data_IF_091323661513
#
_entry.id   IF_091323661513
#
_cell.length_a   1.000
_cell.length_b   1.000
_cell.length_c   1.000
_cell.angle_alpha   90.00
_cell.angle_beta   90.00
_cell.angle_gamma   90.00
#
_symmetry.space_group_name_H-M   'P 1'
#
loop_
_entity.id
_entity.type
_entity.pdbx_description
1 polymer ?
#
# COMPACT_ATOMS: atom_id res chain seq x y z
N UNK A 1 2.20 10.84 41.02
CA UNK A 1 1.15 10.54 40.38
C UNK A 1 0.79 11.35 38.81
N UNK A 2 1.42 10.58 37.85
CA UNK A 2 1.68 11.40 36.35
C UNK A 2 -0.14 11.30 35.79
N UNK A 3 -0.38 12.08 35.69
CA UNK A 3 -1.95 12.17 35.00
C UNK A 3 -1.45 11.89 33.49
N UNK A 4 -1.38 10.91 33.17
CA UNK A 4 -1.41 10.39 31.71
C UNK A 4 -2.93 11.43 30.53
N UNK A 5 -2.37 12.27 29.97
CA UNK A 5 -2.82 13.01 28.80
C UNK A 5 -4.00 12.39 28.12
N UNK A 6 -4.98 12.62 28.27
CA UNK A 6 -5.71 11.75 27.27
C UNK A 6 -4.99 12.06 26.11
N UNK A 7 -4.80 10.74 25.22
CA UNK A 7 -4.44 10.79 23.94
C UNK A 7 -5.43 11.64 23.28
N UNK A 8 -5.63 12.44 22.42
CA UNK A 8 -6.46 13.42 21.19
C UNK A 8 -6.93 12.31 20.33
N UNK A 9 -8.57 11.92 20.87
CA UNK A 9 -8.84 11.04 19.60
C UNK A 9 -8.26 11.33 17.73
N UNK A 10 -8.14 10.24 17.39
CA UNK A 10 -7.52 10.28 15.90
C UNK A 10 -8.85 10.39 14.69
N UNK A 11 -8.53 11.80 14.49
CA UNK A 11 -9.50 12.25 13.39
C UNK A 11 -9.55 11.13 12.47
N UNK A 12 -8.70 10.20 12.21
CA UNK A 12 -8.66 9.38 10.85
C UNK A 12 -9.50 7.68 11.07
N UNK A 13 -9.64 7.29 12.82
CA UNK A 13 -10.38 6.50 13.25
C UNK A 13 -11.26 5.72 12.31
N UNK A 14 -12.40 6.21 11.89
CA UNK A 14 -13.37 5.42 11.11
C UNK A 14 -13.26 5.98 9.67
N UNK A 15 -12.37 6.95 8.76
CA UNK A 15 -12.59 7.09 8.02
C UNK A 15 -12.09 5.84 6.91
N UNK A 16 -12.79 5.73 5.95
CA UNK A 16 -12.50 4.82 4.74
C UNK A 16 -13.09 6.35 3.41
N UNK A 17 -12.26 6.16 2.34
CA UNK A 17 -12.70 6.27 0.62
C UNK A 17 -13.71 5.41 0.35
N UNK A 18 -15.33 5.81 0.62
CA UNK A 18 -16.20 5.11 0.27
C UNK A 18 -16.66 4.63 -1.33
N UNK A 19 -16.67 6.29 -1.45
CA UNK A 19 -17.59 6.91 -2.26
C UNK A 19 -16.41 6.56 -3.65
N UNK A 20 -16.99 5.62 -4.94
CA UNK A 20 -15.98 5.35 -5.91
C UNK A 20 -15.15 6.94 -6.96
N UNK A 21 -15.95 7.85 -7.11
CA UNK A 21 -15.75 8.94 -7.55
C UNK A 21 -13.82 9.54 -6.30
N UNK A 22 -14.26 9.72 -5.17
CA UNK A 22 -12.90 9.97 -4.53
C UNK A 22 -11.95 9.07 -4.26
N UNK A 23 -12.28 7.69 -5.08
CA UNK A 23 -11.29 6.71 -4.73
C UNK A 23 -10.50 7.05 -6.21
N UNK A 24 -11.11 7.50 -7.12
CA UNK A 24 -10.80 7.65 -8.66
C UNK A 24 -9.82 8.71 -8.76
N UNK A 25 -10.58 9.73 -7.89
CA UNK A 25 -9.49 11.17 -7.31
C UNK A 25 -8.10 11.10 -6.95
N UNK A 26 -8.52 10.58 -5.98
CA UNK A 26 -7.24 9.90 -4.88
C UNK A 26 -6.28 9.08 -6.00
N UNK A 27 -6.10 7.97 -7.22
CA UNK A 27 -5.26 7.45 -7.78
C UNK A 27 -5.32 8.89 -8.71
N UNK A 28 -6.43 9.21 -9.53
CA UNK A 28 -5.64 10.11 -10.48
C UNK A 28 -4.51 11.21 -9.80
N UNK A 29 -4.81 11.97 -8.12
CA UNK A 29 -4.08 12.67 -8.23
C UNK A 29 -2.38 12.04 -7.54
N UNK A 30 -2.46 10.84 -7.01
CA UNK A 30 -1.11 9.81 -6.94
C UNK A 30 -0.40 10.05 -8.06
N UNK A 31 -1.39 9.34 -9.58
CA UNK A 31 -0.30 9.56 -10.74
C UNK A 31 -0.07 10.95 -11.01
N UNK A 32 -0.88 12.01 -11.27
CA UNK A 32 -0.42 13.19 -11.36
C UNK A 32 1.43 13.70 -10.38
N UNK A 33 1.13 13.11 -9.65
CA UNK A 33 2.33 13.83 -8.19
C UNK A 33 3.35 12.69 -8.29
N UNK A 34 3.50 11.60 -9.13
CA UNK A 34 4.09 10.51 -9.19
C UNK A 34 5.95 10.99 -10.07
N UNK A 35 5.56 11.88 -11.11
CA UNK A 35 6.95 12.62 -11.20
C UNK A 35 7.46 13.20 -10.45
N UNK A 36 6.63 14.23 -9.37
CA UNK A 36 6.95 15.10 -8.37
C UNK A 36 7.94 14.14 -7.41
N UNK A 37 7.05 12.91 -6.64
CA UNK A 37 7.24 12.37 -5.64
C UNK A 37 7.64 10.45 -6.23
N UNK A 38 7.99 10.10 -6.83
CA UNK A 38 8.30 8.55 -7.17
C UNK A 38 8.67 7.95 -5.99
N UNK A 39 8.16 6.86 -6.10
CA UNK A 39 7.90 5.83 -5.03
C UNK A 39 6.80 5.96 -3.84
N UNK A 40 6.61 7.00 -4.05
CA UNK A 40 5.65 7.77 -2.82
C UNK A 40 4.38 7.38 -3.25
N UNK A 41 4.31 8.02 -3.83
CA UNK A 41 2.55 7.88 -5.11
C UNK A 41 2.59 6.09 -5.16
N UNK A 42 3.04 5.81 -5.39
CA UNK A 42 2.79 4.21 -6.01
C UNK A 42 3.09 3.55 -4.75
N UNK A 43 3.94 4.10 -3.75
CA UNK A 43 3.76 3.32 -2.27
C UNK A 43 2.38 3.26 -1.65
N UNK A 44 1.27 4.54 -1.91
CA UNK A 44 0.20 4.56 -0.86
C UNK A 44 -1.00 4.06 -1.94
N UNK A 45 -0.53 4.05 -3.57
CA UNK A 45 -1.10 2.86 -4.53
C UNK A 45 -1.02 1.66 -3.91
N UNK A 46 0.03 1.20 -3.87
CA UNK A 46 -0.19 -0.12 -3.11
C UNK A 46 -0.16 -0.68 -2.10
N UNK A 47 -0.01 0.60 -0.81
CA UNK A 47 -1.07 0.06 0.29
C UNK A 47 -2.48 -0.06 0.14
N UNK A 48 -3.02 0.75 -0.63
CA UNK A 48 -4.43 0.77 -1.19
C UNK A 48 -4.60 -0.61 -2.15
N UNK A 49 -4.24 -1.47 -2.92
CA UNK A 49 -4.27 -2.81 -3.45
C UNK A 49 -4.12 -3.92 -2.75
N UNK A 50 -3.17 -3.93 -1.50
CA UNK A 50 -3.05 -4.88 -1.35
C UNK A 50 -3.32 -5.31 0.48
N UNK A 51 -3.50 -3.65 1.09
CA UNK A 51 -4.41 -3.48 2.59
C UNK A 51 -3.18 -3.94 3.38
N UNK A 52 -1.80 -3.70 2.94
CA UNK A 52 -0.30 -3.28 3.63
C UNK A 52 -0.64 -2.72 4.46
N UNK A 53 -0.02 -2.77 5.49
CA UNK A 53 0.54 -1.56 6.49
C UNK A 53 1.83 -0.90 5.62
N UNK A 54 1.91 0.51 6.11
CA UNK A 54 2.99 1.35 5.26
C UNK A 54 4.32 0.44 5.86
N UNK A 55 4.61 0.34 7.59
CA UNK A 55 5.92 -0.51 7.65
C UNK A 55 6.45 -1.93 6.56
N UNK A 56 5.25 -2.56 6.40
CA UNK A 56 5.04 -3.67 5.70
C UNK A 56 5.25 -3.48 4.35
N UNK A 57 5.28 -2.68 3.63
CA UNK A 57 5.20 -1.67 2.53
C UNK A 57 6.55 -1.78 2.32
N UNK A 58 7.31 -0.31 3.11
CA UNK A 58 8.71 -0.14 3.35
C UNK A 58 9.63 -1.02 3.09
N UNK A 59 9.11 -2.20 3.96
CA UNK A 59 10.51 -3.55 3.54
C UNK A 59 9.81 -4.92 2.69
N UNK A 60 9.17 -4.19 1.53
CA UNK A 60 8.96 -4.88 0.20
C UNK A 60 10.11 -4.89 -0.55
N UNK A 61 10.71 -6.47 -0.78
CA UNK A 61 11.71 -6.51 -2.02
C UNK A 61 11.12 -6.95 -3.20
N UNK A 62 12.44 -6.53 -4.06
CA UNK A 62 12.04 -7.20 -5.86
C UNK A 62 11.61 -8.44 -5.73
N UNK A 63 12.71 -9.37 -5.07
CA UNK A 63 12.26 -10.58 -4.77
C UNK A 63 11.12 -11.28 -4.80
N UNK A 64 10.46 -10.06 -3.56
CA UNK A 64 9.35 -10.75 -3.08
C UNK A 64 7.95 -11.20 -4.22
N UNK A 65 8.20 -10.39 -5.37
CA UNK A 65 7.35 -10.50 -6.17
C UNK A 65 7.30 -11.94 -7.37
N UNK A 66 6.51 -12.66 -7.54
CA UNK A 66 6.30 -13.65 -8.89
C UNK A 66 5.51 -13.64 -9.21
N UNK A 67 5.48 -13.10 -10.76
CA UNK A 67 4.56 -12.46 -11.48
C UNK A 67 4.61 -13.91 -12.60
N UNK A 68 5.39 -15.33 -12.84
CA UNK A 68 4.67 -16.20 -13.15
C UNK A 68 3.94 -16.89 -12.28
N UNK A 69 4.04 -17.06 -10.90
CA UNK A 69 2.78 -17.57 -10.16
C UNK A 69 1.77 -16.67 -9.63
N UNK A 70 2.18 -15.17 -10.13
CA UNK A 70 1.01 -14.23 -9.75
C UNK A 70 1.05 -14.17 -8.50
N UNK A 71 1.99 -13.70 -7.57
CA UNK A 71 2.09 -14.00 -6.30
C UNK A 71 3.04 -13.41 -5.71
N UNK A 72 2.42 -11.84 -4.93
CA UNK A 72 3.20 -11.28 -3.88
C UNK A 72 3.85 -12.01 -2.41
N UNK A 73 4.93 -12.63 -2.01
CA UNK A 73 5.17 -13.64 -0.69
C UNK A 73 5.72 -11.96 0.32
N UNK A 74 4.85 -12.34 1.60
CA UNK A 74 5.21 -11.52 2.35
C UNK A 74 6.05 -12.44 3.52
N UNK A 75 7.72 -12.11 4.13
CA UNK A 75 7.98 -13.05 4.55
C UNK A 75 7.39 -12.38 6.29
N UNK A 76 7.38 -13.55 7.38
CA UNK A 76 6.99 -13.21 8.44
C UNK A 76 8.01 -12.24 9.30
N UNK A 77 8.98 -12.06 8.70
CA UNK A 77 9.96 -11.01 9.36
C UNK A 77 9.84 -9.20 8.98
N UNK A 78 8.86 -9.39 8.33
CA UNK A 78 8.37 -7.99 7.88
C UNK A 78 6.70 -7.94 8.39
N UNK A 79 6.12 -8.66 8.66
CA UNK A 79 5.04 -8.51 9.40
C UNK A 79 5.22 -8.03 10.65
N UNK A 80 4.19 -7.19 11.19
CA UNK A 80 4.08 -6.51 12.58
C UNK A 80 3.95 -7.47 13.54
N UNK A 81 3.31 -9.06 13.24
CA UNK A 81 2.53 -10.43 13.85
C UNK A 81 4.08 -11.26 13.68
N UNK A 82 4.65 -10.81 12.99
CA UNK A 82 5.70 -12.58 12.61
C UNK A 82 5.44 -13.61 13.36
N UNK A 83 4.14 -13.94 12.70
CA UNK A 83 3.28 -14.79 12.83
C UNK A 83 3.83 -16.23 11.96
N UNK A 84 3.78 -15.92 10.84
CA UNK A 84 3.89 -16.87 9.28
C UNK A 84 4.41 -15.76 8.39
N UNK A 85 4.91 -16.78 7.31
CA UNK A 85 4.77 -16.50 6.01
C UNK A 85 3.49 -16.25 5.31
N UNK A 86 3.03 -15.05 4.51
CA UNK A 86 1.88 -14.88 3.61
C UNK A 86 2.22 -15.32 2.12
N UNK A 87 1.38 -15.31 1.56
CA UNK A 87 1.26 -15.10 -0.25
C UNK A 87 0.18 -14.09 -0.27
N UNK A 88 -0.05 -12.82 -0.44
CA UNK A 88 -0.79 -12.34 -1.70
C UNK A 88 -0.77 -12.59 -3.37
N UNK A 89 -2.31 -12.66 -3.71
CA UNK A 89 -2.22 -12.92 -4.89
C UNK A 89 -2.00 -11.21 -6.08
N UNK A 90 -1.40 -11.66 -7.04
CA UNK A 90 -1.28 -10.51 -7.68
C UNK A 90 -2.51 -10.44 -8.66
N UNK A 91 -2.82 -8.87 -8.49
CA UNK A 91 -4.32 -8.95 -9.21
C UNK A 91 -3.96 -8.03 -10.59
N UNK A 92 -4.46 -7.93 -11.82
CA UNK A 92 -4.27 -7.09 -12.75
C UNK A 92 -3.81 -5.79 -12.72
N UNK A 93 -4.63 -4.98 -11.42
CA UNK A 93 -4.14 -3.94 -11.37
C UNK A 93 -3.24 -3.87 -10.52
N UNK A 94 -2.94 -5.14 -9.51
CA UNK A 94 -1.53 -4.61 -8.75
C UNK A 94 -0.54 -4.92 -9.53
N UNK A 95 -0.65 -5.88 -10.30
CA UNK A 95 0.68 -6.25 -11.56
C UNK A 95 1.35 -4.82 -12.73
N UNK A 96 0.12 -4.50 -12.77
CA UNK A 96 0.44 -2.64 -14.01
C UNK A 96 1.59 -1.88 -12.59
N UNK A 97 0.47 -1.78 -11.70
CA UNK A 97 1.72 -1.09 -10.65
C UNK A 97 2.74 -1.65 -10.54
N UNK A 98 3.23 -2.71 -10.41
CA UNK A 98 4.15 -3.66 -9.97
C UNK A 98 5.08 -3.00 -10.97
N UNK A 99 5.05 -3.27 -12.26
CA UNK A 99 5.62 -2.92 -13.28
C UNK A 99 6.27 -1.74 -13.31
N UNK A 100 5.03 -0.22 -13.65
CA UNK A 100 5.24 0.60 -13.30
C UNK A 100 6.24 0.67 -12.03
N UNK A 101 6.29 0.78 -11.10
CA UNK A 101 7.36 1.03 -9.54
C UNK A 101 8.53 0.14 -10.30
N UNK A 102 8.71 -1.18 -11.12
CA UNK A 102 10.26 -1.35 -11.48
C UNK A 102 10.68 -0.45 -12.45
N UNK A 103 9.78 -0.18 -13.35
CA UNK A 103 10.27 0.88 -14.58
C UNK A 103 10.72 2.12 -13.98
N UNK A 104 9.89 2.50 -13.01
CA UNK A 104 10.41 3.45 -12.61
C UNK A 104 11.76 3.61 -11.91
N UNK A 105 11.99 2.32 -11.48
CA UNK A 105 13.38 2.54 -11.19
C UNK A 105 14.55 2.61 -12.05
N UNK A 106 14.21 2.13 -13.33
CA UNK A 106 15.13 2.47 -14.26
C UNK A 106 15.56 3.87 -14.54
N UNK A 107 14.84 5.10 -14.23
CA UNK A 107 14.88 6.36 -14.32
C UNK A 107 16.30 6.92 -13.94
N UNK A 108 16.90 7.80 -14.91
CA UNK A 108 17.99 8.38 -14.48
C UNK A 108 18.05 8.81 -12.91
N UNK A 109 17.02 9.18 -12.14
CA UNK A 109 17.07 9.31 -11.16
C UNK A 109 17.27 8.67 -9.85
N UNK A 110 17.24 7.53 -10.40
CA UNK A 110 17.49 6.28 -9.65
C UNK A 110 18.56 5.01 -9.67
N UNK A 111 19.98 5.38 -10.47
CA UNK A 111 21.46 4.69 -10.73
C UNK A 111 21.21 3.52 -9.90
N UNK A 112 20.92 3.34 -8.55
CA UNK A 112 21.36 2.42 -7.65
C UNK A 112 20.24 1.22 -7.52
N UNK A 113 19.05 1.65 -8.30
CA UNK A 113 18.04 1.07 -8.08
C UNK A 113 18.25 -0.42 -9.29
N UNK A 114 19.02 -0.49 -9.89
CA UNK A 114 19.56 -1.59 -10.94
C UNK A 114 20.67 -2.31 -10.26
N UNK A 115 21.51 -1.91 -9.34
CA UNK A 115 22.35 -2.45 -8.74
C UNK A 115 21.75 -4.04 -8.16
N UNK A 116 22.61 -4.56 -8.15
CA UNK A 116 22.39 -6.45 -7.69
C UNK A 116 22.02 -6.54 -6.22
N UNK A 117 22.99 -5.31 -5.58
CA UNK A 117 22.39 -5.81 -4.15
C UNK A 117 21.61 -4.88 -3.60
N UNK A 118 20.77 -3.81 -4.70
CA UNK A 118 19.39 -2.69 -4.35
C UNK A 118 18.40 -4.08 -4.32
N UNK A 119 17.84 -4.39 -3.09
CA UNK A 119 16.74 -5.43 -3.43
C UNK A 119 15.78 -4.66 -2.92
N UNK A 120 14.93 -4.05 -2.52
CA UNK A 120 14.16 -3.00 -2.28
C UNK A 120 13.00 -2.89 -3.01
N UNK A 121 11.13 -2.83 -2.93
CA UNK A 121 10.91 -2.70 -3.95
C UNK A 121 10.73 -0.61 -4.42
N UNK A 122 10.65 0.03 -2.92
CA UNK A 122 10.60 1.04 -2.90
C UNK A 122 12.01 1.91 -2.48
N UNK A 123 12.43 2.61 -3.12
CA UNK A 123 13.43 3.70 -3.20
C UNK A 123 12.88 5.00 -2.83
N UNK A 124 14.80 5.45 -2.48
CA UNK A 124 14.62 6.83 -2.00
C UNK A 124 15.43 7.79 -3.04
N UNK A 125 15.24 8.97 -3.35
CA UNK A 125 16.40 9.93 -4.04
C UNK A 125 18.27 10.13 -3.00
N UNK A 126 17.65 9.82 -1.62
CA UNK A 126 18.04 10.39 -0.89
C UNK A 126 19.85 9.43 -0.79
N UNK A 127 20.58 9.61 -1.82
CA UNK A 127 21.64 9.32 -1.99
C UNK A 127 22.86 10.18 -1.23
N UNK A 128 22.72 11.09 -1.44
CA UNK A 128 23.69 12.07 -0.89
C UNK A 128 24.78 11.76 -0.25
N UNK A 129 26.11 11.95 -1.05
CA UNK A 129 27.52 11.71 -0.81
C UNK A 129 27.38 10.31 0.01
N UNK A 130 28.78 9.80 -1.18
CA UNK A 130 29.52 8.57 -0.64
C UNK A 130 29.64 7.99 0.34
N UNK A 131 29.06 8.91 1.73
CA UNK A 131 29.44 7.91 3.09
C UNK A 131 28.28 7.20 3.19
N UNK A 132 27.37 7.01 2.47
CA UNK A 132 26.29 6.40 2.67
C UNK A 132 25.64 4.70 1.76
N UNK A 133 27.30 4.42 1.61
CA UNK A 133 27.37 3.29 0.52
C UNK A 133 26.66 2.14 1.68
N UNK A 134 26.80 2.09 2.78
CA UNK A 134 26.72 0.67 3.91
C UNK A 134 25.24 1.02 4.34
N UNK A 135 23.92 2.13 3.89
CA UNK A 135 23.03 2.74 4.42
C UNK A 135 22.29 1.93 3.19
N UNK A 136 21.23 1.70 3.91
CA UNK A 136 19.89 0.73 3.05
C UNK A 136 19.15 2.34 2.59
N UNK A 137 19.21 1.83 1.02
CA UNK A 137 18.49 3.35 0.47
C UNK A 137 17.25 2.65 0.42
N UNK A 138 16.44 2.12 1.01
CA UNK A 138 14.60 2.20 1.03
C UNK A 138 14.37 3.11 1.06
N UNK A 139 12.78 3.39 1.06
CA UNK A 139 12.38 4.54 1.20
C UNK A 139 11.67 3.95 2.86
N UNK A 140 11.72 5.72 3.62
CA UNK A 140 11.21 5.46 5.08
C UNK A 140 10.71 6.48 5.19
N UNK A 141 9.70 6.31 6.06
CA UNK A 141 8.71 7.35 6.76
C UNK A 141 9.65 8.48 7.98
N UNK A 142 10.72 8.13 8.13
CA UNK A 142 11.77 8.87 8.81
C UNK A 142 13.03 9.49 7.46
N UNK A 143 12.80 9.34 6.29
CA UNK A 143 13.93 9.86 5.24
C UNK A 143 13.43 11.78 5.60
N UNK A 144 14.04 11.97 6.39
CA UNK A 144 14.28 13.17 5.99
C UNK A 144 14.27 14.34 4.53
N UNK A 145 14.67 13.54 3.83
CA UNK A 145 14.27 14.08 2.43
C UNK A 145 13.08 13.95 1.46
N UNK A 146 12.43 14.32 1.94
CA UNK A 146 10.80 13.83 1.35
C UNK A 146 10.14 12.70 1.66
N UNK A 147 10.02 12.58 3.16
CA UNK A 147 9.02 11.65 3.56
C UNK A 147 7.83 11.60 3.34
N UNK A 148 6.64 10.73 3.65
CA UNK A 148 5.41 11.68 3.37
C UNK A 148 4.89 12.72 4.17
N UNK A 149 5.77 13.66 4.70
CA UNK A 149 5.36 14.99 5.27
C UNK A 149 5.05 15.56 4.26
N UNK A 150 5.95 15.69 2.93
CA UNK A 150 6.22 16.44 1.95
C UNK A 150 4.66 15.99 0.94
N UNK A 151 4.68 14.86 0.54
CA UNK A 151 3.94 14.43 -0.37
C UNK A 151 2.26 14.12 0.37
N UNK A 152 2.05 13.91 1.55
CA UNK A 152 0.75 13.97 2.05
C UNK A 152 -0.05 15.40 1.88
N UNK A 153 0.98 16.06 2.89
CA UNK A 153 -0.32 17.58 2.34
C UNK A 153 -0.30 18.09 0.97
N UNK A 154 0.38 17.65 -0.28
CA UNK A 154 0.37 18.42 -1.53
C UNK A 154 -0.67 17.08 -2.00
N UNK A 155 -1.13 15.92 -2.06
CA UNK A 155 -1.55 15.38 -2.14
C UNK A 155 -2.97 15.93 -1.76
N UNK A 156 -3.36 15.94 -0.20
CA UNK A 156 -4.76 16.55 -0.04
C UNK A 156 -4.82 17.50 -0.07
N UNK A 157 -4.06 18.67 -0.54
CA UNK A 157 -4.21 19.69 -1.45
C UNK A 157 -4.87 19.71 -2.85
N UNK A 158 -4.00 18.94 -3.31
CA UNK A 158 -4.79 18.59 -4.76
C UNK A 158 -6.24 17.94 -4.88
N UNK A 159 -6.50 16.81 -4.20
CA UNK A 159 -7.68 16.11 -3.86
C UNK A 159 -8.61 17.21 -3.59
N UNK A 160 -8.60 18.32 -2.67
CA UNK A 160 -9.35 19.02 -2.31
C UNK A 160 -9.45 20.49 -3.32
N UNK A 161 -8.55 20.53 -4.16
CA UNK A 161 -8.86 21.37 -5.39
C UNK A 161 -9.37 20.78 -6.38
N UNK A 162 -9.39 19.72 -6.74
CA UNK A 162 -9.91 18.99 -7.85
C UNK A 162 -11.55 18.35 -7.32
N UNK A 163 -11.84 18.40 -5.70
CA UNK A 163 -13.27 17.63 -5.30
C UNK A 163 -13.73 19.15 -4.87
N UNK A 164 -13.46 20.07 -4.85
CA UNK A 164 -14.04 21.25 -4.33
C UNK A 164 -14.65 21.35 -2.39
N UNK A 165 -13.65 19.73 -2.51
CA UNK A 165 -14.22 19.61 -0.80
C UNK A 165 -13.06 20.45 0.23
N UNK A 166 -13.04 21.18 0.62
CA UNK A 166 -12.40 21.80 1.50
C UNK A 166 -11.34 20.81 2.97
N UNK A 167 -12.74 20.29 3.19
CA UNK A 167 -12.64 19.68 4.43
C UNK A 167 -12.31 18.01 4.17
N UNK A 168 -11.76 17.74 3.13
CA UNK A 168 -11.59 16.19 2.32
C UNK A 168 -10.34 15.61 3.13
N UNK A 169 -10.63 14.79 4.01
CA UNK A 169 -9.58 13.93 5.26
C UNK A 169 -8.82 12.83 4.29
N UNK A 170 -7.19 13.00 3.74
CA UNK A 170 -6.96 11.88 3.72
C UNK A 170 -5.38 12.14 4.49
N UNK A 171 -5.09 10.53 4.66
CA UNK A 171 -3.89 9.99 5.47
C UNK A 171 -4.11 8.69 4.97
N UNK A 172 -1.92 8.12 5.05
CA UNK A 172 -2.12 6.63 4.58
C UNK A 172 -3.01 5.57 5.39
N UNK A 173 -3.06 5.79 6.37
CA UNK A 173 -3.74 4.91 7.31
C UNK A 173 -5.20 4.66 7.03
N UNK A 174 -5.50 5.30 6.05
CA UNK A 174 -7.22 5.08 5.52
C UNK A 174 -7.66 4.60 4.11
N UNK A 175 -6.25 4.32 3.45
CA UNK A 175 -6.24 3.21 2.27
C UNK A 175 -6.47 2.13 2.83
N UNK A 176 -5.38 1.24 3.94
CA UNK A 176 -6.34 -0.10 4.57
C UNK A 176 -7.51 -0.34 4.88
N UNK A 177 -7.86 0.88 5.26
CA UNK A 177 -9.27 0.72 5.60
C UNK A 177 -10.19 0.68 4.60
N UNK A 178 -10.18 1.26 3.56
CA UNK A 178 -10.77 1.77 2.32
C UNK A 178 -10.69 0.16 1.55
N UNK A 179 -10.04 -0.42 1.51
CA UNK A 179 -9.50 -1.80 1.04
C UNK A 179 -10.52 -2.40 2.43
N UNK A 180 -10.57 -2.83 3.06
CA UNK A 180 -11.37 -3.57 4.30
C UNK A 180 -12.69 -3.15 4.19
N UNK A 181 -13.32 -2.07 4.16
CA UNK A 181 -14.55 -1.54 4.28
C UNK A 181 -15.34 -2.59 2.81
N UNK A 182 -14.29 -1.90 1.83
CA UNK A 182 -15.35 -2.22 0.40
C UNK A 182 -14.88 -3.98 0.52
N UNK A 183 -13.84 -5.00 1.00
CA UNK A 183 -14.28 -6.08 1.32
C UNK A 183 -15.26 -6.65 2.28
N UNK A 184 -15.59 -5.76 2.88
CA UNK A 184 -16.60 -6.30 4.08
C UNK A 184 -17.87 -5.86 2.88
N UNK A 185 -17.71 -5.11 2.61
CA UNK A 185 -19.26 -4.71 1.50
C UNK A 185 -19.59 -5.50 0.43
N UNK A 186 -18.59 -6.49 -0.14
CA UNK A 186 -18.37 -7.06 -1.41
C UNK A 186 -18.94 -8.59 -0.69
N UNK A 187 -18.21 -9.06 0.32
CA UNK A 187 -18.64 -10.04 1.19
C UNK A 187 -19.29 -9.79 2.40
N UNK A 188 -20.39 -9.11 1.77
CA UNK A 188 -21.46 -9.24 3.54
C UNK A 188 -21.42 -10.22 3.78
N UNK A 189 -21.24 -10.50 5.20
CA UNK A 189 -21.88 -11.88 5.98
C UNK A 189 -20.77 -13.04 5.91
N UNK A 190 -19.35 -12.40 5.35
CA UNK A 190 -17.99 -13.70 5.46
C UNK A 190 -17.25 -12.63 6.00
N UNK A 191 -16.99 -12.07 7.25
CA UNK A 191 -16.13 -11.52 8.26
C UNK A 191 -14.80 -12.29 8.00
N UNK A 192 -14.73 -13.32 8.06
CA UNK A 192 -12.98 -14.79 7.71
C UNK A 192 -13.05 -14.11 6.21
N UNK A 193 -13.62 -14.28 5.69
CA UNK A 193 -12.64 -13.09 4.09
C UNK A 193 -12.16 -11.96 4.19
N UNK A 194 -13.09 -11.24 4.24
CA UNK A 194 -12.18 -9.87 4.33
C UNK A 194 -11.25 -9.81 5.49
N UNK A 195 -10.94 -10.65 6.64
CA UNK A 195 -9.92 -10.92 8.00
C UNK A 195 -8.63 -11.70 7.02
N UNK A 196 -9.08 -12.66 6.01
CA UNK A 196 -7.55 -13.32 5.48
C UNK A 196 -7.49 -12.19 4.75
N UNK A 197 -7.97 -11.38 3.88
CA UNK A 197 -7.56 -10.43 2.92
C UNK A 197 -6.55 -9.44 3.45
N UNK A 198 -7.77 -9.04 4.44
CA UNK A 198 -6.51 -7.94 5.44
C UNK A 198 -5.57 -8.41 5.99
N UNK A 199 -5.47 -9.78 6.43
CA UNK A 199 -4.22 -10.10 7.27
C UNK A 199 -4.53 -9.56 8.45
N UNK A 200 -6.12 -9.70 9.57
CA UNK A 200 -6.16 -9.10 10.53
C UNK A 200 -5.99 -10.67 11.37
N UNK A 201 -5.23 -10.00 12.82
CA UNK A 201 -4.78 -11.48 14.05
C UNK A 201 -6.68 -11.71 14.69
N UNK A 202 -7.19 -10.97 14.73
CA UNK A 202 -8.62 -11.26 15.36
C UNK A 202 -10.12 -11.65 14.72
N UNK A 203 -9.69 -12.96 14.67
CA UNK A 203 -10.87 -14.04 15.16
C UNK A 203 -10.29 -14.98 16.14
N UNK A 204 -11.20 -15.49 16.48
CA UNK A 204 -10.62 -16.44 17.53
C UNK A 204 -9.90 -17.65 16.50
N UNK A 205 -8.94 -18.26 17.79
CA UNK A 205 -8.01 -18.71 17.45
C UNK A 205 -8.14 -20.51 17.04
N UNK A 206 -9.45 -20.59 17.33
CA UNK A 206 -10.20 -21.80 17.02
C UNK A 206 -10.59 -21.64 15.36
N UNK A 207 -10.58 -20.92 14.86
CA UNK A 207 -11.09 -21.20 13.27
C UNK A 207 -9.88 -20.45 12.30
N UNK A 208 -8.74 -20.35 12.99
CA UNK A 208 -7.29 -19.81 12.03
C UNK A 208 -7.22 -21.20 11.92
N UNK A 209 -7.54 -22.45 12.20
CA UNK A 209 -6.92 -23.60 12.05
C UNK A 209 -7.20 -24.36 10.66
N UNK A 210 -9.22 -24.28 10.70
CA UNK A 210 -10.19 -25.01 9.80
C UNK A 210 -10.37 -24.20 8.58
N UNK A 211 -10.12 -23.46 7.99
CA UNK A 211 -10.62 -23.02 6.80
C UNK A 211 -9.67 -21.76 6.45
N UNK A 212 -8.42 -21.94 5.71
CA UNK A 212 -7.82 -21.30 5.01
C UNK A 212 -8.18 -21.15 3.35
N UNK A 213 -8.75 -20.47 3.27
CA UNK A 213 -8.75 -20.74 1.32
C UNK A 213 -7.76 -20.95 0.77
N UNK A 214 -7.23 -21.59 -0.01
CA UNK A 214 -5.97 -22.10 -0.79
C UNK A 214 -5.92 -20.25 -1.65
N UNK A 215 -4.51 -20.69 -2.48
CA UNK A 215 -4.63 -19.27 -2.87
C UNK A 215 -5.77 -19.13 -4.53
N UNK A 216 -5.79 -19.95 -4.94
CA UNK A 216 -6.85 -19.96 -6.31
C UNK A 216 -8.29 -18.96 -5.44
N UNK A 217 -8.60 -19.68 -4.23
CA UNK A 217 -10.14 -18.80 -3.73
C UNK A 217 -9.29 -17.52 -3.10
N UNK A 218 -8.21 -17.10 -2.87
CA UNK A 218 -7.81 -16.01 -2.50
C UNK A 218 -7.98 -14.81 -3.84
N UNK A 219 -7.33 -15.16 -5.08
CA UNK A 219 -7.61 -15.10 -6.12
C UNK A 219 -9.03 -14.28 -6.65
N UNK A 220 -9.65 -15.37 -6.39
CA UNK A 220 -11.54 -14.79 -6.89
C UNK A 220 -11.60 -14.04 -5.93
N UNK A 221 -11.81 -13.93 -4.93
CA UNK A 221 -11.79 -12.77 -4.19
C UNK A 221 -11.05 -11.38 -3.87
N UNK A 222 -10.11 -11.84 -4.24
CA UNK A 222 -8.83 -10.62 -4.53
C UNK A 222 -9.52 -9.86 -5.74
N UNK A 223 -9.88 -10.69 -6.82
CA UNK A 223 -10.80 -10.01 -8.63
C UNK A 223 -11.81 -9.32 -8.16
N UNK A 224 -12.51 -9.76 -7.45
CA UNK A 224 -14.16 -9.30 -6.96
C UNK A 224 -13.56 -7.66 -6.10
N UNK A 225 -12.68 -7.31 -5.30
CA UNK A 225 -12.29 -6.58 -4.42
C UNK A 225 -11.67 -5.59 -5.94
N UNK A 226 -11.17 -5.98 -5.97
CA UNK A 226 -10.29 -5.08 -7.92
C UNK A 226 -11.02 -4.90 -8.74
N UNK A 227 -12.03 -5.14 -9.19
CA UNK A 227 -13.35 -4.78 -9.45
C UNK A 227 -13.49 -3.28 -9.44
N UNK A 228 -13.67 -3.14 -8.00
CA UNK A 228 -13.82 -1.24 -7.61
C UNK A 228 -12.66 -0.62 -7.98
N UNK A 229 -11.53 -0.82 -8.11
CA UNK A 229 -10.37 -0.20 -9.01
C UNK A 229 -10.14 -0.84 -10.46
N UNK A 230 -11.34 -0.88 -11.38
CA UNK A 230 -11.10 -1.21 -12.82
C UNK A 230 -11.16 0.06 -13.38
N UNK A 231 -11.10 1.42 -12.80
CA UNK A 231 -10.65 2.41 -13.66
C UNK A 231 -9.37 2.66 -13.72
N UNK A 232 -8.44 2.07 -12.84
CA UNK A 232 -7.16 2.27 -13.19
C UNK A 232 -6.81 1.24 -14.84
N UNK A 233 -7.10 0.61 -15.04
CA UNK A 233 -6.54 -0.12 -16.49
C UNK A 233 -7.05 0.56 -17.75
N UNK A 234 -8.41 1.25 -17.20
CA UNK A 234 -8.57 2.13 -18.33
C UNK A 234 -7.68 3.05 -19.08
N UNK A 235 -6.62 3.75 -18.40
CA UNK A 235 -5.83 4.55 -18.95
C UNK A 235 -4.44 4.02 -19.33
N UNK A 236 -4.48 2.60 -19.21
CA UNK A 236 -3.24 2.50 -19.78
C UNK A 236 -3.33 1.87 -21.35
N UNK A 237 -4.25 1.81 -21.46
CA UNK A 237 -4.92 1.15 -23.14
C UNK A 237 -5.17 2.83 -23.90
#
# INVERSE_FOLDING_TARGET
FIKKEKRKEDPYKNIAIEDPKQLALFWQCSEELSPRFPFKAELHQFMLLTAMRKTECLKMEKAHINFEKGTLFIPKGISKTKYRDEELPITPELEVLLRNILDLGNRPDFPFYKMKDFRWLFATRNWGAQKYFNKDFRLSHKARLGGDEKYIPVLRALMREKSGDPDLLYAPKILRKTYITKSQQIFAGRSEITQQMSRHRNIDVLNSHYNKPGIETRREYASEVSKVFSFIQRRTA
#
